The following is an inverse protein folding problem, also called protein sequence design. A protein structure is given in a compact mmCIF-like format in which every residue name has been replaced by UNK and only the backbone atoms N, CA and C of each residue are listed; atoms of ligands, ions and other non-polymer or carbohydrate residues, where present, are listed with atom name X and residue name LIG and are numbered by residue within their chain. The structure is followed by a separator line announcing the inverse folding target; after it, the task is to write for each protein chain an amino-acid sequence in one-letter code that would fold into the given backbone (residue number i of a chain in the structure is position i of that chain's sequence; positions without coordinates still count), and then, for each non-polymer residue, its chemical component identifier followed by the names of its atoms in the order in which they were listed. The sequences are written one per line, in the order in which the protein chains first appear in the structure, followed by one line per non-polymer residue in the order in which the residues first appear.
data_IF_265127452275
#
_entry.id   IF_265127452275
#
_cell.length_a   1.000
_cell.length_b   1.000
_cell.length_c   1.000
_cell.angle_alpha   90.00
_cell.angle_beta   90.00
_cell.angle_gamma   90.00
#
_symmetry.space_group_name_H-M   'P 1'
#
loop_
_entity.id
_entity.type
_entity.pdbx_description
1 polymer ?
#
# COMPACT_ATOMS: atom_id res chain seq x y z
N UNK A 1 -48.98 6.61 -9.51
CA UNK A 1 -48.06 7.21 -8.71
C UNK A 1 -46.78 6.58 -8.04
N UNK A 2 -46.00 6.79 -7.99
CA UNK A 2 -44.80 6.96 -6.65
C UNK A 2 -43.11 7.41 -7.73
N UNK A 3 -42.96 8.86 -7.04
CA UNK A 3 -41.98 9.42 -7.82
C UNK A 3 -40.80 8.50 -8.09
N UNK A 4 -40.03 8.73 -9.74
CA UNK A 4 -39.02 9.13 -9.88
C UNK A 4 -38.04 10.28 -9.40
N UNK A 5 -37.59 9.83 -8.53
CA UNK A 5 -36.62 10.66 -8.34
C UNK A 5 -35.78 11.40 -8.94
N UNK A 6 -35.85 12.80 -8.94
CA UNK A 6 -34.49 13.47 -9.84
C UNK A 6 -33.34 12.81 -9.65
N UNK A 7 -32.27 12.72 -10.71
CA UNK A 7 -31.05 12.14 -10.61
C UNK A 7 -30.27 13.32 -10.55
N UNK A 8 -30.00 13.22 -9.24
CA UNK A 8 -29.03 14.96 -8.90
C UNK A 8 -27.71 14.53 -9.56
N UNK A 9 -27.47 15.19 -10.61
CA UNK A 9 -26.31 15.36 -11.61
C UNK A 9 -25.83 16.29 -10.71
N UNK A 10 -25.00 16.21 -9.53
CA UNK A 10 -23.98 16.71 -9.04
C UNK A 10 -23.03 16.80 -9.87
N UNK A 11 -22.54 18.77 -10.06
CA UNK A 11 -21.77 19.07 -11.12
C UNK A 11 -20.19 18.34 -10.97
N UNK A 12 -20.05 17.95 -12.17
CA UNK A 12 -18.58 17.38 -12.54
C UNK A 12 -17.36 18.06 -11.79
N UNK A 13 -17.30 18.58 -11.00
CA UNK A 13 -16.48 19.34 -9.59
C UNK A 13 -15.02 19.02 -10.30
N UNK A 14 -14.34 19.21 -11.75
CA UNK A 14 -12.90 19.31 -11.90
C UNK A 14 -12.20 19.14 -11.03
N UNK A 15 -11.59 18.27 -10.35
CA UNK A 15 -10.70 18.19 -8.98
C UNK A 15 -9.18 18.87 -9.49
N UNK A 16 -9.01 20.03 -8.78
CA UNK A 16 -8.00 21.01 -9.06
C UNK A 16 -6.51 20.46 -8.94
N UNK A 17 -5.51 21.17 -10.35
CA UNK A 17 -4.58 20.38 -10.12
C UNK A 17 -3.68 20.33 -8.82
N UNK A 18 -3.91 20.87 -8.39
CA UNK A 18 -2.78 20.98 -6.86
C UNK A 18 -3.42 19.65 -5.94
N UNK A 19 -4.76 19.45 -6.03
CA UNK A 19 -5.16 18.27 -5.59
C UNK A 19 -4.68 16.90 -6.16
N UNK A 20 -4.60 16.82 -7.18
CA UNK A 20 -3.99 15.93 -8.17
C UNK A 20 -2.56 15.64 -8.08
N UNK A 21 -1.74 16.69 -7.75
CA UNK A 21 -0.54 16.81 -7.24
C UNK A 21 -0.08 16.11 -5.95
N UNK A 22 -0.57 16.95 -5.26
CA UNK A 22 -0.61 16.46 -4.01
C UNK A 22 -1.03 15.07 -3.40
N UNK A 23 -1.91 14.79 -4.04
CA UNK A 23 -2.46 12.92 -4.53
C UNK A 23 -1.26 11.88 -5.07
N UNK A 24 -0.61 12.64 -5.72
CA UNK A 24 0.50 11.82 -6.41
C UNK A 24 1.56 11.81 -5.65
N UNK A 25 1.77 13.05 -5.18
CA UNK A 25 3.26 13.37 -4.22
C UNK A 25 3.03 12.28 -3.05
N UNK A 26 1.56 11.65 -2.83
CA UNK A 26 1.63 10.96 -1.41
C UNK A 26 1.86 9.83 -2.26
N UNK A 27 1.35 9.12 -3.45
CA UNK A 27 1.70 8.00 -3.60
C UNK A 27 2.77 7.50 -4.27
N UNK A 28 3.76 8.74 -4.79
CA UNK A 28 5.38 8.08 -5.44
C UNK A 28 5.98 7.72 -4.08
N UNK A 29 5.65 8.13 -2.82
CA UNK A 29 6.39 7.40 -1.47
C UNK A 29 6.20 5.89 -1.81
N UNK A 30 5.16 5.51 -1.77
CA UNK A 30 4.83 3.79 -2.12
C UNK A 30 5.69 3.16 -3.25
N UNK A 31 5.12 3.74 -4.05
CA UNK A 31 5.89 3.10 -5.52
C UNK A 31 7.26 3.33 -4.91
N UNK A 32 7.92 4.31 -5.45
CA UNK A 32 9.78 4.48 -5.01
C UNK A 32 9.83 3.30 -4.11
N UNK A 33 9.48 3.04 -2.32
CA UNK A 33 9.37 2.23 -1.79
C UNK A 33 9.83 1.36 -2.15
N UNK A 34 8.18 0.61 -2.97
CA UNK A 34 8.42 -0.52 -3.22
C UNK A 34 9.42 -1.30 -4.72
N UNK A 35 9.49 -0.34 -5.08
CA UNK A 35 10.69 -0.84 -6.18
C UNK A 35 12.23 -0.51 -5.49
N UNK A 36 12.15 0.28 -4.51
CA UNK A 36 13.86 0.36 -4.15
C UNK A 36 13.69 -0.89 -3.32
N UNK A 37 12.67 -1.30 -2.68
CA UNK A 37 12.92 -2.52 -1.89
C UNK A 37 12.92 -3.93 -2.98
N UNK A 38 12.71 -3.92 -3.99
CA UNK A 38 12.76 -5.30 -4.61
C UNK A 38 14.12 -5.06 -4.80
N UNK A 39 14.88 -3.75 -5.69
CA UNK A 39 15.67 -3.49 -6.39
C UNK A 39 17.29 -4.08 -5.46
N UNK A 40 17.23 -3.47 -4.31
CA UNK A 40 17.83 -3.30 -3.14
C UNK A 40 18.23 -4.98 -2.94
N UNK A 41 16.96 -5.63 -2.21
CA UNK A 41 16.63 -6.73 -1.73
C UNK A 41 17.46 -8.36 -2.75
N UNK A 42 17.28 -7.95 -3.87
CA UNK A 42 17.76 -8.75 -5.18
C UNK A 42 19.49 -8.49 -4.92
N UNK A 43 19.80 -7.43 -5.09
CA UNK A 43 21.19 -7.08 -4.64
C UNK A 43 21.87 -7.64 -3.42
N UNK A 44 20.91 -7.66 -2.44
CA UNK A 44 21.62 -8.15 -1.46
C UNK A 44 21.74 -9.37 -1.25
N UNK A 45 20.75 -10.18 -1.69
CA UNK A 45 20.69 -11.86 -2.24
C UNK A 45 21.93 -12.31 -2.80
N UNK A 46 21.76 -11.66 -4.07
CA UNK A 46 22.80 -12.05 -4.83
C UNK A 46 24.38 -11.65 -4.12
N UNK A 47 24.45 -10.67 -4.07
CA UNK A 47 25.92 -10.32 -4.08
C UNK A 47 26.44 -9.71 -2.44
N UNK A 48 25.65 -10.20 -1.37
CA UNK A 48 25.94 -10.29 -0.11
C UNK A 48 25.60 -11.26 0.73
N UNK A 49 24.77 -11.70 0.08
CA UNK A 49 24.43 -13.31 1.02
C UNK A 49 24.67 -14.51 -0.23
N UNK A 50 25.18 -14.40 -1.27
CA UNK A 50 25.95 -14.94 -1.99
C UNK A 50 24.83 -16.24 -2.96
N UNK A 51 23.56 -15.84 -2.70
CA UNK A 51 22.33 -16.61 -3.39
C UNK A 51 22.99 -16.64 -4.82
N UNK A 52 22.52 -17.94 -5.58
CA UNK A 52 22.35 -18.20 -7.01
C UNK A 52 21.27 -17.15 -7.15
N UNK A 53 21.04 -16.32 -8.35
CA UNK A 53 20.14 -15.72 -8.99
C UNK A 53 19.15 -16.38 -9.21
N UNK A 54 18.83 -17.14 -9.55
CA UNK A 54 17.93 -18.28 -9.95
C UNK A 54 16.69 -18.32 -8.55
N UNK A 55 17.34 -18.90 -7.54
CA UNK A 55 17.03 -18.98 -5.92
C UNK A 55 16.48 -17.28 -5.50
N UNK A 56 17.49 -16.35 -5.46
CA UNK A 56 17.27 -15.01 -5.24
C UNK A 56 15.72 -14.64 -5.88
N UNK A 57 15.23 -14.68 -7.36
CA UNK A 57 14.41 -14.64 -7.93
C UNK A 57 13.24 -15.02 -7.46
N UNK A 58 13.12 -16.09 -7.19
CA UNK A 58 11.89 -17.10 -6.35
C UNK A 58 11.57 -16.74 -5.05
N UNK A 59 12.51 -16.21 -4.35
CA UNK A 59 12.34 -15.31 -2.78
C UNK A 59 11.21 -14.25 -3.41
N UNK A 60 11.94 -13.32 -4.15
CA UNK A 60 11.00 -11.96 -4.74
C UNK A 60 9.78 -12.34 -5.04
N UNK A 61 9.53 -13.93 -6.11
CA UNK A 61 8.36 -13.93 -6.75
C UNK A 61 7.33 -14.48 -5.68
N UNK A 62 7.81 -14.95 -4.40
CA UNK A 62 7.46 -15.53 -3.37
C UNK A 62 6.75 -14.21 -2.58
N UNK A 63 7.80 -13.23 -2.51
CA UNK A 63 7.15 -11.76 -1.64
C UNK A 63 5.61 -11.42 -2.91
N UNK A 64 5.78 -11.19 -4.06
CA UNK A 64 5.29 -10.52 -4.93
C UNK A 64 3.78 -10.95 -5.12
N UNK A 65 3.95 -12.49 -4.87
CA UNK A 65 2.63 -13.42 -5.04
C UNK A 65 2.06 -13.45 -3.61
N UNK A 66 2.54 -12.93 -1.95
CA UNK A 66 2.01 -12.57 -1.43
C UNK A 66 1.32 -11.24 -1.29
N UNK A 67 2.56 -10.47 -1.75
CA UNK A 67 1.89 -8.97 -1.99
C UNK A 67 0.22 -9.08 -2.42
N UNK A 68 0.10 -9.47 -4.22
CA UNK A 68 -0.66 -9.52 -4.78
C UNK A 68 -2.47 -10.18 -3.94
N UNK A 69 -1.63 -10.92 -3.18
CA UNK A 69 -3.10 -12.11 -2.23
C UNK A 69 -3.16 -10.74 -1.31
N UNK A 70 -2.04 -10.13 -0.52
CA UNK A 70 -2.90 -9.27 0.82
C UNK A 70 -3.82 -8.30 0.15
N UNK A 71 -2.59 -7.12 -0.85
CA UNK A 71 -3.27 -6.30 -1.37
C UNK A 71 -5.01 -5.92 -1.48
N UNK A 72 -5.26 -7.00 -2.26
CA UNK A 72 -7.05 -7.19 -2.53
C UNK A 72 -7.46 -7.90 -0.94
N UNK A 73 -7.03 -8.45 -0.57
CA UNK A 73 -7.65 -8.75 0.71
C UNK A 73 -7.65 -7.65 1.91
N UNK A 74 -6.55 -6.69 2.11
CA UNK A 74 -6.54 -5.57 3.23
C UNK A 74 -7.70 -4.82 2.60
N UNK A 75 -7.33 -4.10 0.94
CA UNK A 75 -8.48 -3.23 0.77
C UNK A 75 -9.96 -3.67 0.43
N UNK A 76 -10.01 -4.62 0.21
CA UNK A 76 -11.93 -5.47 0.73
C UNK A 76 -11.59 -5.07 2.33
N UNK A 77 -11.29 -5.27 3.45
CA UNK A 77 -11.41 -5.18 4.48
C UNK A 77 -11.56 -4.02 5.24
N UNK A 78 -10.33 -3.06 4.65
CA UNK A 78 -10.37 -1.42 5.08
C UNK A 78 -11.91 -1.22 3.86
N UNK A 79 -12.21 -1.65 3.27
CA UNK A 79 -13.50 -0.86 2.33
C UNK A 79 -14.61 -1.39 3.15
N UNK A 80 -14.85 -2.48 3.99
CA UNK A 80 -15.89 -2.61 4.88
C UNK A 80 -15.70 -2.23 6.34
N UNK A 81 -14.78 -1.62 6.78
CA UNK A 81 -14.58 -0.98 8.04
C UNK A 81 -15.09 0.09 8.17
N UNK A 82 -16.28 -0.10 8.82
CA UNK A 82 -16.88 1.73 8.97
C UNK A 82 -16.90 1.75 10.89
N UNK A 83 -15.87 2.88 10.69
CA UNK A 83 -15.41 2.85 11.93
C UNK A 83 -15.75 4.92 11.88
N UNK A 84 -15.74 5.02 13.52
CA UNK A 84 -16.34 6.69 13.70
C UNK A 84 -15.40 7.85 13.44
N UNK A 85 -14.09 7.33 12.98
CA UNK A 85 -12.84 8.18 12.52
C UNK A 85 -13.09 8.14 10.99
N UNK A 86 -13.53 6.97 10.31
CA UNK A 86 -13.55 6.98 9.04
C UNK A 86 -12.88 6.15 8.26
N UNK A 87 -12.91 5.18 7.01
CA UNK A 87 -12.94 4.24 6.63
C UNK A 87 -11.57 3.76 6.31
N UNK A 88 -10.82 4.67 6.53
CA UNK A 88 -8.99 4.72 6.24
C UNK A 88 -8.21 4.39 7.72
N UNK A 89 -8.53 5.08 8.75
CA UNK A 89 -7.58 5.61 9.43
C UNK A 89 -7.41 4.70 10.76
N UNK A 90 -8.38 3.98 10.89
CA UNK A 90 -8.38 2.73 11.87
C UNK A 90 -7.18 1.38 11.68
N UNK A 91 -6.94 1.81 9.94
CA UNK A 91 -5.82 0.42 9.16
C UNK A 91 -5.13 0.95 9.33
N UNK A 92 -4.65 2.44 9.55
CA UNK A 92 -3.11 2.85 9.10
C UNK A 92 -2.95 3.23 10.73
N UNK A 93 -3.57 4.01 12.15
CA UNK A 93 -3.19 2.97 12.90
C UNK A 93 -2.48 1.96 13.59
N UNK A 94 -3.41 0.81 12.98
CA UNK A 94 -3.25 -0.10 13.54
C UNK A 94 -2.01 -0.88 13.06
N UNK A 95 -1.94 -0.58 11.57
CA UNK A 95 -0.47 -0.75 10.87
C UNK A 95 0.77 -0.24 11.33
N UNK A 96 0.37 0.80 11.63
CA UNK A 96 1.29 1.72 12.32
C UNK A 96 2.37 1.28 13.58
N UNK A 97 1.44 0.43 14.22
CA UNK A 97 2.17 0.22 15.91
C UNK A 97 2.71 -0.93 15.19
N UNK A 98 2.80 -2.15 14.66
CA UNK A 98 3.46 -3.52 14.25
C UNK A 98 4.80 -2.96 13.41
N UNK A 99 4.31 -2.26 12.76
CA UNK A 99 5.45 -1.40 11.88
C UNK A 99 6.17 -0.81 12.69
N UNK A 100 6.55 0.13 13.56
CA UNK A 100 6.70 1.10 14.52
C UNK A 100 7.41 -0.23 15.49
N UNK A 101 7.44 -1.19 15.48
CA UNK A 101 7.45 -2.17 16.71
C UNK A 101 8.84 -3.08 16.10
N UNK A 102 8.14 -3.79 14.88
CA UNK A 102 9.38 -4.37 13.98
C UNK A 102 10.77 -3.43 13.08
N UNK A 103 10.48 -2.10 13.42
CA UNK A 103 11.04 -1.39 12.99
C UNK A 103 12.50 -0.92 14.18
N UNK A 104 11.84 -0.47 14.94
CA UNK A 104 12.51 -0.54 16.42
C UNK A 104 13.43 -1.98 16.86
N UNK A 105 12.74 -2.96 16.77
CA UNK A 105 13.37 -4.28 17.15
C UNK A 105 14.54 -4.31 16.15
N UNK A 106 14.52 -4.20 14.92
CA UNK A 106 15.13 -4.31 13.74
C UNK A 106 16.33 -3.42 13.81
N UNK A 107 16.50 -2.02 14.42
CA UNK A 107 17.88 -1.61 15.42
C UNK A 107 17.83 -1.47 16.61
N UNK A 108 17.65 -2.48 17.72
CA UNK A 108 17.53 -2.88 18.72
C UNK A 108 19.03 -3.38 19.42
N UNK A 109 19.61 -4.15 18.15
CA UNK A 109 20.67 -4.42 18.57
C UNK A 109 22.07 -3.68 17.71
#
# INVERSE_FOLDING_TARGET
MTHSAPADTQPSQKLDLFTKLAYGAGDMSGGITANLQAWSLLIFLTNVAGLNPALAGQVLLIGKVWDAINDPVVGMLSDRTRSRWGRRYPWIFLSAVPFGLSFFLMWWV
#
